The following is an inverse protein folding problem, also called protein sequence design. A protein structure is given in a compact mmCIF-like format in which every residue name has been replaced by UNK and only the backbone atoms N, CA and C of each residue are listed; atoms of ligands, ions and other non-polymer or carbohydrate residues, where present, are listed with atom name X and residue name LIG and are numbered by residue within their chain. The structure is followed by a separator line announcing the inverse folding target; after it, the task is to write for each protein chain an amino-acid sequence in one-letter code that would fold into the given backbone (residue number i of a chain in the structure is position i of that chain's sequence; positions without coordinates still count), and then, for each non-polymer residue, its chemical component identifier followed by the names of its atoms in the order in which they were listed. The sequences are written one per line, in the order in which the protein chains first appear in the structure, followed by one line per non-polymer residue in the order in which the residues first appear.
data_IF_146164820644
#
_entry.id   IF_146164820644
#
_cell.length_a   1.000
_cell.length_b   1.000
_cell.length_c   1.000
_cell.angle_alpha   90.00
_cell.angle_beta   90.00
_cell.angle_gamma   90.00
#
_symmetry.space_group_name_H-M   'P 1'
#
loop_
_entity.id
_entity.type
_entity.pdbx_description
1 polymer ?
#
# COMPACT_ATOMS: atom_id res chain seq x y z
N UNK A 1 33.93 2.22 -28.11
CA UNK A 1 32.67 2.82 -28.22
C UNK A 1 31.87 2.37 -26.97
N UNK A 2 31.87 3.50 -26.19
CA UNK A 2 31.02 3.34 -24.80
C UNK A 2 29.77 3.58 -25.10
N UNK A 3 28.69 2.54 -24.60
CA UNK A 3 27.60 2.77 -24.92
C UNK A 3 27.30 3.45 -23.43
N UNK A 4 26.65 4.75 -23.62
CA UNK A 4 25.46 5.14 -22.40
C UNK A 4 24.57 4.38 -22.21
N UNK A 5 24.59 4.31 -21.05
CA UNK A 5 23.35 3.72 -20.59
C UNK A 5 22.90 4.78 -20.07
N UNK A 6 21.56 5.16 -20.00
CA UNK A 6 20.42 6.21 -20.06
C UNK A 6 19.97 5.44 -19.07
N UNK A 7 20.58 6.30 -17.67
CA UNK A 7 20.37 5.79 -16.78
C UNK A 7 18.72 6.63 -16.17
N UNK A 8 17.54 5.73 -16.50
CA UNK A 8 16.35 5.89 -16.48
C UNK A 8 15.87 6.39 -14.91
N UNK A 9 15.88 7.80 -14.58
CA UNK A 9 15.39 8.03 -13.25
C UNK A 9 14.23 7.12 -13.45
N UNK A 10 13.76 6.67 -12.30
CA UNK A 10 12.22 6.92 -11.59
C UNK A 10 11.70 8.20 -11.41
N UNK A 11 10.24 8.27 -12.29
CA UNK A 11 9.41 9.17 -12.02
C UNK A 11 8.55 9.15 -11.20
N UNK A 12 8.29 9.66 -9.91
CA UNK A 12 7.19 9.45 -8.56
C UNK A 12 6.05 9.82 -9.67
N UNK A 13 4.92 9.33 -9.29
CA UNK A 13 3.95 9.96 -9.47
C UNK A 13 3.45 10.94 -8.54
N UNK A 14 3.86 11.23 -7.59
CA UNK A 14 3.85 12.35 -6.53
C UNK A 14 4.37 13.67 -7.39
N UNK A 15 5.55 13.63 -8.35
CA UNK A 15 6.11 14.05 -8.69
C UNK A 15 5.18 14.80 -10.39
N UNK A 16 4.40 14.42 -10.48
CA UNK A 16 3.32 14.72 -11.59
C UNK A 16 2.01 15.63 -11.09
N UNK A 17 1.97 16.62 -12.23
CA UNK A 17 0.67 17.37 -11.80
C UNK A 17 -0.69 16.45 -11.94
N UNK A 18 -1.76 17.15 -11.23
CA UNK A 18 -2.78 16.47 -11.34
C UNK A 18 -3.84 15.38 -12.42
N UNK A 19 -3.40 16.56 -13.45
CA UNK A 19 -4.04 15.84 -14.82
C UNK A 19 -2.97 14.74 -15.10
N UNK A 20 -1.47 15.25 -15.25
CA UNK A 20 -0.54 14.10 -16.04
C UNK A 20 -1.12 12.59 -14.88
N UNK A 21 -1.38 12.68 -13.77
CA UNK A 21 -1.72 11.69 -12.48
C UNK A 21 -2.74 10.63 -13.09
N UNK A 22 -4.03 11.91 -13.49
CA UNK A 22 -5.21 11.04 -14.14
C UNK A 22 -5.38 10.55 -15.47
N UNK A 23 -4.35 11.03 -16.31
CA UNK A 23 -4.05 10.54 -17.45
C UNK A 23 -3.45 8.90 -17.58
N UNK A 24 -2.56 8.43 -16.48
CA UNK A 24 -1.63 7.42 -16.44
C UNK A 24 -3.11 6.21 -16.59
N UNK A 25 -3.90 6.40 -15.63
CA UNK A 25 -4.75 5.46 -15.89
C UNK A 25 -5.65 5.22 -16.98
N UNK A 26 -5.42 5.99 -18.29
CA UNK A 26 -6.08 5.51 -19.66
C UNK A 26 -7.43 4.82 -19.48
N UNK A 27 -8.28 5.64 -19.13
CA UNK A 27 -9.71 5.13 -19.06
C UNK A 27 -10.58 6.73 -19.84
N UNK A 28 -11.99 5.84 -20.40
CA UNK A 28 -12.50 6.48 -20.83
C UNK A 28 -13.21 7.51 -20.39
N UNK A 29 -13.77 7.22 -19.03
CA UNK A 29 -14.28 8.23 -18.27
C UNK A 29 -13.64 9.20 -17.37
N UNK A 30 -12.49 8.98 -17.79
CA UNK A 30 -11.78 10.05 -17.08
C UNK A 30 -10.97 10.98 -18.43
N UNK A 31 -10.89 10.66 -19.34
CA UNK A 31 -10.16 11.07 -20.28
C UNK A 31 -11.37 12.31 -20.84
N UNK A 32 -12.43 12.17 -20.97
CA UNK A 32 -13.40 13.52 -21.48
C UNK A 32 -14.14 14.19 -20.09
N UNK A 33 -13.60 14.27 -19.20
CA UNK A 33 -13.42 15.16 -18.31
C UNK A 33 -12.22 15.75 -18.24
N UNK A 34 -11.03 15.42 -18.64
CA UNK A 34 -9.72 15.69 -18.59
C UNK A 34 -9.77 16.75 -19.89
N UNK A 35 -10.14 16.33 -20.91
CA UNK A 35 -10.34 17.14 -22.15
C UNK A 35 -10.78 18.34 -22.14
N UNK A 36 -11.88 18.28 -21.37
CA UNK A 36 -12.54 19.97 -20.44
C UNK A 36 -11.86 21.01 -19.79
N UNK A 37 -10.97 19.97 -18.75
CA UNK A 37 -10.39 20.80 -17.59
C UNK A 37 -10.98 20.67 -16.26
N UNK A 38 -11.89 19.72 -16.42
CA UNK A 38 -12.76 19.24 -15.11
C UNK A 38 -11.84 18.33 -14.16
N UNK A 39 -10.60 18.83 -13.51
CA UNK A 39 -10.44 17.48 -12.40
C UNK A 39 -11.09 16.97 -11.75
N UNK A 40 -11.91 18.05 -11.05
CA UNK A 40 -12.97 16.93 -10.36
C UNK A 40 -13.74 16.02 -10.40
N UNK A 41 -14.36 16.31 -11.46
CA UNK A 41 -15.13 14.91 -12.27
C UNK A 41 -14.33 13.86 -13.12
N UNK A 42 -13.11 13.96 -13.23
CA UNK A 42 -11.88 13.32 -13.63
C UNK A 42 -11.62 12.26 -12.42
N UNK A 43 -11.23 12.82 -11.31
CA UNK A 43 -10.94 12.55 -9.89
C UNK A 43 -12.25 11.71 -9.69
N UNK A 44 -13.99 11.79 -9.74
CA UNK A 44 -14.31 11.57 -9.23
C UNK A 44 -15.13 9.91 -10.12
N UNK A 45 -14.82 10.30 -11.45
CA UNK A 45 -15.23 9.33 -12.63
C UNK A 45 -13.74 8.16 -12.18
N UNK A 46 -12.59 8.81 -12.00
CA UNK A 46 -11.69 7.29 -11.63
C UNK A 46 -11.57 7.02 -10.15
N UNK A 47 -12.29 7.36 -9.05
CA UNK A 47 -12.71 7.11 -7.61
C UNK A 47 -14.01 6.15 -8.13
N UNK A 48 -15.21 6.25 -9.10
CA UNK A 48 -16.19 5.07 -9.32
C UNK A 48 -15.99 4.05 -10.41
N UNK A 49 -14.71 4.15 -10.90
CA UNK A 49 -14.05 3.51 -11.91
C UNK A 49 -13.50 1.95 -10.68
N UNK A 50 -13.10 2.45 -9.64
CA UNK A 50 -12.16 1.27 -8.34
C UNK A 50 -13.68 1.03 -7.81
N UNK A 51 -14.53 2.00 -7.33
CA UNK A 51 -15.65 0.84 -6.45
C UNK A 51 -16.62 0.23 -7.30
N UNK A 52 -16.58 0.38 -8.73
CA UNK A 52 -17.69 -0.48 -9.55
C UNK A 52 -16.81 -1.28 -9.90
N UNK A 53 -15.52 -1.67 -9.61
CA UNK A 53 -14.59 -2.57 -10.38
C UNK A 53 -15.02 -3.77 -10.46
N UNK A 54 -15.62 -4.38 -11.17
CA UNK A 54 -16.12 -6.13 -11.61
C UNK A 54 -14.84 -6.87 -12.51
N UNK A 55 -14.41 -6.01 -13.37
CA UNK A 55 -13.70 -7.05 -14.69
C UNK A 55 -12.33 -6.14 -14.98
N UNK A 56 -11.53 -6.29 -14.86
CA UNK A 56 -10.96 -7.53 -14.03
C UNK A 56 -11.13 -7.68 -12.94
N UNK A 57 -11.55 -8.85 -11.59
CA UNK A 57 -11.79 -8.41 -10.82
C UNK A 57 -11.00 -8.41 -9.84
N UNK A 58 -10.97 -7.50 -8.37
CA UNK A 58 -10.08 -7.49 -7.64
C UNK A 58 -9.09 -8.58 -7.18
N UNK A 59 -7.91 -8.49 -7.48
CA UNK A 59 -7.04 -9.35 -6.55
C UNK A 59 -7.12 -9.64 -5.08
N UNK A 60 -7.17 -11.07 -4.94
CA UNK A 60 -7.31 -11.75 -3.75
C UNK A 60 -5.29 -11.49 -3.23
N UNK A 61 -5.69 -11.03 -1.80
CA UNK A 61 -4.16 -11.23 -1.24
C UNK A 61 -3.79 -13.18 -1.49
N UNK A 62 -2.05 -13.14 -1.99
CA UNK A 62 -1.56 -14.02 -2.37
C UNK A 62 -0.89 -14.85 -1.58
N UNK A 63 -1.64 -16.06 -1.11
CA UNK A 63 -1.34 -16.94 0.08
C UNK A 63 0.09 -16.89 -0.11
N UNK A 64 0.94 -17.29 -1.12
CA UNK A 64 2.56 -17.86 -0.44
C UNK A 64 3.28 -16.46 -0.03
N UNK A 65 2.32 -15.16 0.08
CA UNK A 65 3.02 -14.23 1.01
C UNK A 65 2.21 -13.81 1.84
N UNK A 66 1.06 -14.20 2.88
CA UNK A 66 0.63 -14.22 3.82
C UNK A 66 -0.08 -15.40 4.19
N UNK A 67 0.50 -15.78 5.71
CA UNK A 67 0.00 -16.78 6.79
C UNK A 67 -1.24 -16.32 6.90
N UNK A 68 -2.20 -14.94 6.90
CA UNK A 68 -3.60 -15.16 7.44
C UNK A 68 -4.27 -15.86 7.48
N UNK A 69 -4.68 -16.60 5.81
CA UNK A 69 -5.29 -17.77 5.43
C UNK A 69 -4.65 -19.46 6.53
N UNK A 70 -3.78 -19.18 7.07
CA UNK A 70 -3.87 -20.26 8.28
C UNK A 70 -3.81 -20.14 9.57
N UNK A 71 -4.50 -18.86 10.02
CA UNK A 71 -5.02 -18.44 11.35
C UNK A 71 -5.95 -19.05 11.83
N UNK A 72 -6.63 -18.84 12.28
CA UNK A 72 -7.70 -19.31 13.08
C UNK A 72 -8.61 -17.80 13.42
N UNK A 73 -9.54 -17.71 13.40
CA UNK A 73 -10.27 -16.35 13.38
C UNK A 73 -9.95 -15.77 14.96
N UNK A 74 -9.75 -16.40 16.10
CA UNK A 74 -9.35 -15.52 17.28
C UNK A 74 -7.80 -15.14 17.00
N UNK A 75 -6.96 -15.88 16.46
CA UNK A 75 -5.14 -15.55 16.56
C UNK A 75 -5.75 -14.47 15.58
N UNK A 76 -5.74 -14.43 14.20
CA UNK A 76 -6.24 -13.11 12.81
C UNK A 76 -6.27 -11.77 13.79
N UNK A 77 -7.60 -12.13 14.72
CA UNK A 77 -8.45 -11.39 15.55
C UNK A 77 -6.99 -10.43 16.63
N UNK A 78 -6.46 -11.19 17.22
CA UNK A 78 -5.66 -10.70 18.26
C UNK A 78 -3.79 -9.94 17.71
N UNK A 79 -3.44 -11.02 16.15
CA UNK A 79 -2.94 -10.28 15.65
C UNK A 79 -2.88 -8.79 14.49
N UNK A 80 -3.94 -8.70 14.29
CA UNK A 80 -4.75 -7.45 14.38
C UNK A 80 -4.95 -6.39 14.93
N UNK A 81 -5.07 -6.54 16.44
CA UNK A 81 -5.22 -5.75 17.35
C UNK A 81 -3.91 -5.39 17.87
N UNK A 82 -2.51 -6.45 17.72
CA UNK A 82 -1.10 -6.31 18.09
C UNK A 82 -1.10 -4.56 17.12
N UNK A 83 -1.29 -4.96 15.32
CA UNK A 83 -0.78 -4.02 14.44
C UNK A 83 -1.73 -2.76 14.62
N UNK A 84 -2.80 -2.75 14.89
CA UNK A 84 -3.67 -1.42 15.58
C UNK A 84 -3.07 -0.88 16.68
N UNK A 85 -2.05 -1.40 17.76
CA UNK A 85 -1.02 -0.89 18.72
C UNK A 85 0.25 -0.81 18.66
N UNK A 86 0.53 -0.82 16.81
CA UNK A 86 1.83 -0.87 16.22
C UNK A 86 3.12 -1.73 16.88
N UNK A 87 2.86 -3.03 16.98
CA UNK A 87 2.90 -4.25 17.19
C UNK A 87 2.94 -5.25 16.30
N UNK A 88 4.15 -5.84 15.77
CA UNK A 88 4.28 -5.87 14.49
C UNK A 88 5.25 -7.20 14.21
N UNK A 89 5.35 -8.26 13.67
CA UNK A 89 5.42 -9.75 13.62
C UNK A 89 4.87 -10.63 14.68
N UNK A 90 5.76 -11.99 14.78
CA UNK A 90 5.11 -13.14 15.74
C UNK A 90 6.03 -12.34 16.87
N UNK A 91 6.75 -11.58 17.16
CA UNK A 91 7.63 -11.18 18.16
C UNK A 91 6.86 -10.17 19.12
N UNK A 92 5.62 -9.54 18.36
CA UNK A 92 5.11 -8.73 18.68
C UNK A 92 5.63 -7.36 18.91
N UNK A 93 6.70 -6.79 18.46
CA UNK A 93 7.79 -5.70 18.45
C UNK A 93 7.02 -4.50 18.26
N UNK A 94 6.84 -3.72 19.54
CA UNK A 94 5.79 -2.12 19.68
C UNK A 94 7.03 -1.51 18.92
N UNK A 95 6.84 -0.94 17.80
CA UNK A 95 7.33 0.39 16.99
C UNK A 95 7.42 1.85 17.40
N UNK A 96 6.70 1.88 18.88
CA UNK A 96 6.28 3.66 19.25
C UNK A 96 5.11 4.22 18.84
N UNK A 97 4.44 5.32 19.40
CA UNK A 97 3.19 5.85 19.27
C UNK A 97 3.09 6.22 17.34
N UNK A 98 4.64 6.98 17.24
CA UNK A 98 4.86 6.96 15.71
C UNK A 98 5.78 5.45 15.41
N UNK A 99 5.29 5.02 14.29
CA UNK A 99 5.81 3.79 14.12
C UNK A 99 7.29 3.81 13.44
N UNK A 100 8.38 3.56 14.09
CA UNK A 100 10.18 3.47 13.39
C UNK A 100 9.78 2.49 12.52
N UNK A 101 9.86 2.95 11.06
CA UNK A 101 10.03 2.28 10.08
C UNK A 101 11.27 1.34 9.97
N UNK A 102 12.53 2.38 10.11
CA UNK A 102 13.64 1.99 10.30
C UNK A 102 14.40 1.03 11.41
N UNK A 103 13.36 0.82 12.84
CA UNK A 103 13.75 0.12 13.45
C UNK A 103 14.17 -1.58 13.28
N UNK A 104 15.20 -1.79 13.83
CA UNK A 104 15.69 -3.42 13.68
C UNK A 104 16.25 -3.55 15.54
N UNK A 105 14.75 -4.31 15.20
CA UNK A 105 14.96 -5.01 16.66
C UNK A 105 15.86 -5.91 16.75
N UNK A 106 16.68 -6.63 15.97
CA UNK A 106 17.31 -7.77 15.86
C UNK A 106 18.81 -7.21 15.71
N UNK A 107 19.55 -7.77 16.64
CA UNK A 107 21.56 -7.44 15.84
C UNK A 107 21.87 -8.23 14.77
N UNK A 108 20.75 -8.51 13.73
CA UNK A 108 21.07 -8.92 12.24
C UNK A 108 21.67 -7.70 11.23
N UNK A 109 22.66 -7.84 10.81
CA UNK A 109 23.07 -6.81 9.55
C UNK A 109 22.47 -6.41 8.56
N UNK A 110 21.70 -7.92 8.57
CA UNK A 110 20.68 -7.85 7.05
C UNK A 110 19.23 -7.36 7.12
N UNK A 111 19.09 -6.79 8.98
CA UNK A 111 18.19 -6.50 9.22
C UNK A 111 17.09 -7.04 8.68
N UNK A 112 16.53 -8.37 8.29
CA UNK A 112 15.75 -9.18 7.82
C UNK A 112 14.44 -8.68 8.32
N UNK A 113 14.32 -8.82 9.57
CA UNK A 113 12.93 -8.30 9.87
C UNK A 113 12.11 -7.04 9.88
N UNK A 114 13.28 -6.08 9.87
CA UNK A 114 12.82 -4.78 9.47
C UNK A 114 12.62 -5.13 7.82
N UNK A 115 13.36 -5.69 6.91
CA UNK A 115 12.94 -5.43 5.30
C UNK A 115 11.41 -6.74 5.20
N UNK A 116 11.60 -7.75 6.10
CA UNK A 116 9.86 -8.49 6.36
C UNK A 116 8.95 -7.35 6.63
N UNK A 117 8.71 -6.34 7.65
CA UNK A 117 7.75 -5.20 7.91
C UNK A 117 7.33 -4.59 7.09
N UNK A 118 8.33 -4.34 5.56
CA UNK A 118 8.44 -3.69 4.52
C UNK A 118 7.57 -4.51 3.39
N UNK A 119 7.44 -5.56 3.55
CA UNK A 119 6.73 -6.46 2.39
C UNK A 119 5.35 -5.89 2.64
N UNK A 120 4.77 -5.67 4.04
CA UNK A 120 3.77 -5.27 4.01
C UNK A 120 2.63 -6.42 4.34
N UNK A 121 2.81 -8.04 4.37
CA UNK A 121 2.18 -8.81 4.53
C UNK A 121 1.45 -8.89 5.86
N UNK A 122 1.33 -7.78 6.52
CA UNK A 122 0.07 -6.97 7.66
C UNK A 122 -0.78 -7.14 7.37
N UNK A 123 -0.96 -6.15 6.32
CA UNK A 123 -1.87 -5.68 5.41
C UNK A 123 -3.41 -7.10 5.07
N UNK A 124 -2.92 -8.25 5.08
CA UNK A 124 -4.10 -9.21 4.72
C UNK A 124 -4.31 -10.20 6.29
N UNK A 125 -3.85 -9.58 7.51
CA UNK A 125 -4.03 -9.73 8.40
C UNK A 125 -5.38 -8.58 9.34
N UNK A 126 -4.95 -7.17 8.93
CA UNK A 126 -5.80 -6.21 9.19
C UNK A 126 -7.18 -6.64 8.59
N UNK A 127 -6.75 -6.34 7.20
CA UNK A 127 -8.21 -7.07 5.79
C UNK A 127 -8.87 -7.99 6.35
N UNK A 128 -8.70 -9.03 6.48
CA UNK A 128 -9.05 -10.15 7.10
C UNK A 128 -9.76 -10.40 8.40
N UNK A 129 -9.45 -9.23 9.62
CA UNK A 129 -9.95 -8.89 10.77
C UNK A 129 -11.07 -7.65 9.88
N UNK A 130 -10.86 -6.87 9.50
CA UNK A 130 -12.04 -5.63 9.01
C UNK A 130 -13.40 -6.62 8.38
N UNK A 131 -12.67 -7.74 7.08
CA UNK A 131 -13.63 -8.87 6.37
C UNK A 131 -14.87 -9.22 7.61
N UNK A 132 -14.36 -10.11 8.31
CA UNK A 132 -15.15 -10.91 9.28
C UNK A 132 -15.74 -10.16 10.03
N UNK A 133 -15.31 -8.78 10.74
CA UNK A 133 -15.71 -8.50 12.10
C UNK A 133 -16.65 -6.71 11.13
N UNK A 134 -16.29 -5.99 9.99
CA UNK A 134 -16.90 -5.09 9.74
C UNK A 134 -16.67 -4.04 10.74
N UNK A 135 -15.82 -4.11 11.49
CA UNK A 135 -14.90 -3.13 12.25
C UNK A 135 -13.92 -2.28 12.36
N UNK A 136 -14.63 -0.86 11.68
CA UNK A 136 -13.67 0.72 11.07
C UNK A 136 -12.25 0.45 11.51
N UNK A 137 -12.68 0.00 12.83
CA UNK A 137 -10.56 0.03 13.75
C UNK A 137 -9.89 -0.36 12.69
N UNK A 138 -10.30 -1.61 12.11
CA UNK A 138 -9.02 -2.12 11.40
C UNK A 138 -8.79 -1.27 9.63
N UNK A 139 -10.52 -0.49 9.29
CA UNK A 139 -9.86 0.28 8.04
C UNK A 139 -9.26 1.75 8.45
N UNK A 140 -9.39 1.98 9.82
CA UNK A 140 -8.62 3.17 10.27
C UNK A 140 -7.18 2.87 10.22
N UNK A 141 -7.10 1.54 11.24
CA UNK A 141 -5.90 1.38 11.08
C UNK A 141 -4.48 0.94 9.76
N UNK A 142 -5.30 0.31 8.76
CA UNK A 142 -4.84 0.31 7.26
C UNK A 142 -4.64 1.57 7.08
N UNK A 143 -5.65 2.70 6.58
CA UNK A 143 -5.52 4.18 6.23
C UNK A 143 -3.96 4.84 6.71
N UNK A 144 -4.13 4.68 7.70
CA UNK A 144 -3.23 5.74 8.99
C UNK A 144 -1.96 4.77 8.64
N UNK A 145 -1.68 3.49 8.90
CA UNK A 145 -0.26 3.04 8.44
C UNK A 145 0.35 3.02 6.90
N UNK A 146 -0.48 2.95 6.29
CA UNK A 146 0.20 3.39 4.99
C UNK A 146 0.06 5.00 4.40
N UNK A 147 -0.77 5.68 5.15
CA UNK A 147 -0.30 6.66 5.17
C UNK A 147 0.72 7.29 5.66
N UNK A 148 1.36 6.97 6.98
CA UNK A 148 2.23 7.09 7.68
C UNK A 148 3.64 6.40 7.13
N UNK A 149 3.19 5.02 6.57
CA UNK A 149 4.57 4.41 5.18
C UNK A 149 4.81 5.83 4.04
N UNK A 150 4.03 5.91 3.56
CA UNK A 150 4.09 6.43 2.02
C UNK A 150 4.49 7.72 2.47
N UNK A 151 4.33 8.23 3.72
CA UNK A 151 4.77 10.04 3.84
C UNK A 151 6.39 9.66 4.53
N UNK A 152 6.60 8.42 5.06
CA UNK A 152 7.78 8.02 5.64
C UNK A 152 9.00 7.27 4.97
N UNK A 153 8.68 6.93 3.92
CA UNK A 153 9.56 6.34 3.15
C UNK A 153 9.56 6.56 1.50
N UNK A 154 9.45 7.82 1.30
CA UNK A 154 9.74 8.29 0.11
C UNK A 154 10.78 7.46 -1.30
N UNK A 155 10.25 7.21 -2.49
CA UNK A 155 11.10 6.29 -3.47
C UNK A 155 12.53 6.89 -3.53
N UNK A 156 13.42 6.27 -3.34
CA UNK A 156 15.02 6.54 -4.29
C UNK A 156 14.63 6.69 -5.53
N UNK A 157 15.64 7.95 -6.24
CA UNK A 157 15.51 8.67 -7.83
C UNK A 157 16.23 6.94 -8.19
N UNK A 158 16.97 6.36 -7.88
CA UNK A 158 17.41 4.91 -8.62
C UNK A 158 17.11 3.81 -7.82
N UNK A 159 17.22 2.98 -8.26
CA UNK A 159 17.54 1.38 -7.59
C UNK A 159 18.29 1.35 -6.10
N UNK A 160 17.67 0.76 -5.19
CA UNK A 160 18.99 1.20 -3.81
C UNK A 160 18.45 -0.03 -2.68
N UNK A 161 19.35 -0.92 -2.99
CA UNK A 161 19.08 -2.57 -2.43
C UNK A 161 19.76 -2.38 -1.03
N UNK A 162 20.18 -1.29 -0.81
CA UNK A 162 20.69 -0.81 0.65
C UNK A 162 19.47 -0.52 1.79
N UNK A 163 18.71 -0.01 0.68
CA UNK A 163 17.56 0.64 2.05
C UNK A 163 16.16 -0.19 1.74
N UNK A 164 15.78 -0.79 3.24
CA UNK A 164 15.13 -1.58 3.59
C UNK A 164 14.03 -1.74 3.03
N UNK A 165 13.09 -0.70 2.59
CA UNK A 165 12.22 -0.26 2.49
C UNK A 165 11.41 -0.52 0.72
N UNK A 166 13.04 -0.21 0.11
CA UNK A 166 13.01 -0.13 -1.29
C UNK A 166 14.06 -1.00 -2.27
N UNK A 167 14.16 -2.23 -1.51
CA UNK A 167 14.28 -3.49 -1.51
C UNK A 167 13.76 -3.99 -3.30
N UNK A 168 14.50 -4.96 -4.43
CA UNK A 168 13.24 -4.97 -5.16
C UNK A 168 12.32 -6.21 -4.87
N UNK A 169 12.64 -6.93 -4.06
CA UNK A 169 11.73 -7.58 -3.82
C UNK A 169 10.68 -7.26 -2.88
N UNK A 170 10.93 -6.23 -1.84
CA UNK A 170 9.60 -5.97 -1.40
C UNK A 170 9.03 -5.07 -2.03
N UNK A 171 9.48 -4.44 -3.01
CA UNK A 171 8.75 -3.62 -4.16
C UNK A 171 7.85 -4.37 -4.81
N UNK A 172 8.01 -5.47 -5.15
CA UNK A 172 7.36 -6.79 -6.08
C UNK A 172 6.29 -7.37 -5.53
N UNK A 173 6.74 -7.26 -4.15
CA UNK A 173 5.69 -8.05 -3.39
C UNK A 173 4.55 -7.39 -3.11
N UNK A 174 4.90 -5.99 -2.47
CA UNK A 174 3.94 -4.77 -2.27
C UNK A 174 3.08 -4.35 -3.41
N UNK A 175 3.81 -4.63 -4.73
CA UNK A 175 2.82 -4.33 -5.64
C UNK A 175 1.75 -5.72 -6.02
N UNK A 176 1.73 -6.67 -5.39
CA UNK A 176 0.87 -7.86 -5.58
C UNK A 176 -0.41 -7.86 -4.31
N UNK A 177 -0.13 -7.28 -3.12
CA UNK A 177 -0.14 -6.73 -2.14
C UNK A 177 -1.32 -5.75 -1.66
N UNK A 178 -0.66 -4.80 -2.70
CA UNK A 178 -0.99 -2.75 -2.41
C UNK A 178 -2.60 -3.06 -2.88
N UNK A 179 -3.00 -3.73 -4.46
CA UNK A 179 -4.10 -3.88 -4.66
C UNK A 179 -4.97 -4.71 -4.14
N UNK A 180 -4.94 -6.17 -3.21
CA UNK A 180 -5.52 -6.91 -2.59
C UNK A 180 -6.16 -5.94 -1.48
N UNK A 181 -4.89 -5.35 -0.64
CA UNK A 181 -5.84 -4.06 0.39
C UNK A 181 -6.40 -3.29 0.11
N UNK A 182 -5.93 -2.52 -0.99
CA UNK A 182 -7.20 -1.52 -1.77
C UNK A 182 -8.89 -1.55 -1.99
N UNK A 183 -8.61 -3.25 -2.14
CA UNK A 183 -9.87 -3.95 -2.72
C UNK A 183 -10.41 -4.29 -1.74
N UNK A 184 -9.75 -4.57 -0.65
CA UNK A 184 -11.10 -5.18 1.12
C UNK A 184 -11.65 -3.80 2.02
N UNK A 185 -10.32 -3.00 1.46
CA UNK A 185 -11.29 -1.79 2.04
C UNK A 185 -11.78 -0.53 1.46
N UNK A 186 -11.97 -0.73 -0.64
CA UNK A 186 -12.41 -0.04 -1.02
C UNK A 186 -13.75 1.08 -0.56
N UNK A 187 -14.79 0.20 0.17
CA UNK A 187 -16.05 0.50 0.44
C UNK A 187 -15.70 1.13 1.59
N UNK A 188 -14.91 1.05 2.62
CA UNK A 188 -14.94 1.98 4.15
C UNK A 188 -15.41 2.81 3.90
N UNK A 189 -15.95 3.70 4.64
CA UNK A 189 -15.65 5.06 4.90
C UNK A 189 -14.83 5.59 5.71
N UNK A 190 -13.80 5.08 6.31
CA UNK A 190 -12.03 5.29 6.35
C UNK A 190 -11.44 5.62 5.72
N UNK A 191 -11.99 4.66 4.35
CA UNK A 191 -10.69 5.40 3.09
C UNK A 191 -11.61 5.99 2.27
N UNK A 192 -11.29 7.46 2.48
CA UNK A 192 -12.02 8.54 1.70
C UNK A 192 -11.14 8.85 0.59
N UNK A 193 -11.76 9.38 -0.48
CA UNK A 193 -11.23 9.73 -1.76
C UNK A 193 -9.72 10.09 -1.66
N UNK A 194 -9.75 10.91 -0.73
CA UNK A 194 -8.26 11.76 -0.66
C UNK A 194 -7.21 10.87 -0.39
N UNK A 195 -7.17 9.26 0.57
CA UNK A 195 -6.30 8.57 0.93
C UNK A 195 -6.28 7.42 -0.33
N UNK A 196 -7.72 7.56 -1.00
CA UNK A 196 -7.25 6.26 -1.84
C UNK A 196 -6.60 7.04 -3.06
N UNK A 197 -6.47 8.39 -3.70
CA UNK A 197 -5.63 9.23 -4.45
C UNK A 197 -3.96 9.04 -4.19
N UNK A 198 -4.56 9.00 -3.21
CA UNK A 198 -2.99 9.41 -2.40
C UNK A 198 -1.79 7.68 -2.23
N UNK A 199 -2.85 6.87 -2.16
CA UNK A 199 -2.38 5.29 -1.68
C UNK A 199 -2.10 4.96 -3.54
N UNK A 200 -2.74 5.51 -4.70
CA UNK A 200 -2.99 4.99 -6.03
C UNK A 200 -1.43 5.81 -6.59
N UNK A 201 -1.18 7.07 -5.88
CA UNK A 201 -0.03 7.75 -6.16
C UNK A 201 1.26 7.22 -5.87
N UNK A 202 1.06 6.12 -4.77
CA UNK A 202 2.61 5.89 -4.56
C UNK A 202 3.03 4.37 -5.28
N UNK A 203 2.05 3.82 -5.81
CA UNK A 203 1.71 2.28 -6.68
C UNK A 203 2.74 2.31 -7.97
#
# INVERSE_FOLDING_TARGET
MAQRATSSSFKSAFSLSEQQFLQEFNLDSVAGPLERGDLEAARQALLRHYDDRAVPAWPIFPSRFTDAGSLTAEELLAQADDITAHRFGNARIWLGDKVDWMHNPTPDPMARWTRDLHRHRWLAIVAGAYERTGDEKYARTFVNLMADWISSNSPPVRKDEANVAWTLMGVGMRAAIWPAAFAAFCRSRAFTDETKLNMLRSV
#
